data_IF_570064188417
#
_entry.id   IF_570064188417
#
_cell.length_a   1.000
_cell.length_b   1.000
_cell.length_c   1.000
_cell.angle_alpha   90.00
_cell.angle_beta   90.00
_cell.angle_gamma   90.00
#
_symmetry.space_group_name_H-M   'P 1'
#
loop_
_entity.id
_entity.type
_entity.pdbx_description
1 polymer ?
#
# COMPACT_ATOMS: atom_id res chain seq x y z
N UNK A 1 -9.38 12.16 -0.25
CA UNK A 1 -9.58 11.26 -1.19
C UNK A 1 -11.41 11.00 -1.37
N UNK A 2 -11.32 10.23 -0.43
CA UNK A 2 -13.12 9.77 -0.46
C UNK A 2 -14.19 11.03 -1.19
N UNK A 3 -13.71 12.47 -0.88
CA UNK A 3 -14.79 13.11 -0.99
C UNK A 3 -14.78 13.75 -2.60
N UNK A 4 -13.18 13.67 -2.40
CA UNK A 4 -12.83 14.70 -3.96
C UNK A 4 -13.12 12.82 -5.08
N UNK A 5 -12.86 11.56 -4.88
CA UNK A 5 -13.34 11.10 -5.58
C UNK A 5 -14.90 10.99 -6.41
N UNK A 6 -15.79 11.07 -4.82
CA UNK A 6 -17.03 11.31 -5.00
C UNK A 6 -17.51 12.68 -5.78
N UNK A 7 -17.23 13.99 -5.84
CA UNK A 7 -17.17 14.88 -6.60
C UNK A 7 -16.50 15.24 -7.65
N UNK A 8 -15.60 14.52 -7.72
CA UNK A 8 -15.07 14.49 -9.32
C UNK A 8 -16.15 13.07 -9.65
N UNK A 9 -16.71 12.11 -9.46
CA UNK A 9 -17.44 11.25 -10.17
C UNK A 9 -18.72 11.82 -10.47
N UNK A 10 -19.14 12.55 -9.38
CA UNK A 10 -20.92 13.44 -9.92
C UNK A 10 -20.57 14.17 -10.99
N UNK A 11 -19.48 15.19 -10.91
CA UNK A 11 -19.26 15.63 -12.44
C UNK A 11 -19.31 15.04 -13.31
N UNK A 12 -18.56 13.80 -13.51
CA UNK A 12 -17.89 13.00 -14.56
C UNK A 12 -19.75 12.36 -15.05
N UNK A 13 -20.35 12.22 -13.69
CA UNK A 13 -21.74 11.82 -14.27
C UNK A 13 -22.77 12.58 -15.11
N UNK A 14 -22.61 13.83 -14.43
CA UNK A 14 -23.51 15.08 -14.70
C UNK A 14 -22.94 15.26 -15.97
N UNK A 15 -22.10 15.42 -16.38
CA UNK A 15 -21.24 15.47 -17.53
C UNK A 15 -21.93 14.42 -18.97
N UNK A 16 -21.43 13.47 -18.39
CA UNK A 16 -22.12 12.38 -19.78
C UNK A 16 -23.40 12.43 -19.71
N UNK A 17 -24.21 12.63 -18.54
CA UNK A 17 -26.03 12.91 -19.07
C UNK A 17 -25.96 13.92 -19.85
N UNK A 18 -25.61 15.19 -19.88
CA UNK A 18 -25.37 16.63 -20.64
C UNK A 18 -25.25 16.15 -22.14
N UNK A 19 -23.95 15.38 -22.43
CA UNK A 19 -23.19 14.41 -23.23
C UNK A 19 -24.11 13.94 -24.34
N UNK A 20 -25.12 13.12 -23.24
CA UNK A 20 -25.85 12.24 -24.13
C UNK A 20 -27.41 12.58 -24.27
N UNK A 21 -27.62 14.23 -24.23
CA UNK A 21 -28.84 14.76 -24.56
C UNK A 21 -29.86 14.61 -25.86
N UNK A 22 -30.56 14.12 -26.66
CA UNK A 22 -30.27 13.80 -27.93
C UNK A 22 -30.78 15.28 -28.71
N UNK A 23 -31.19 16.62 -28.14
CA UNK A 23 -31.11 17.83 -28.22
C UNK A 23 -30.28 18.28 -28.18
N UNK A 24 -29.21 19.25 -28.88
CA UNK A 24 -27.41 19.61 -28.83
C UNK A 24 -28.27 21.25 -27.45
N UNK A 25 -29.06 21.80 -28.48
CA UNK A 25 -29.50 22.97 -27.62
C UNK A 25 -30.03 22.47 -25.92
N UNK A 26 -30.63 21.87 -26.03
CA UNK A 26 -30.92 21.41 -24.30
C UNK A 26 -29.52 20.92 -23.66
N UNK A 27 -28.87 20.31 -24.14
CA UNK A 27 -27.53 19.95 -23.46
C UNK A 27 -27.09 21.00 -23.41
N UNK A 28 -26.37 21.78 -24.35
CA UNK A 28 -26.14 23.26 -24.32
C UNK A 28 -26.71 24.49 -22.93
N UNK A 29 -27.84 24.49 -23.11
CA UNK A 29 -28.51 25.26 -21.44
C UNK A 29 -28.36 24.74 -20.22
N UNK A 30 -28.56 23.40 -20.38
CA UNK A 30 -27.98 22.66 -18.81
C UNK A 30 -26.36 22.69 -18.56
N UNK A 31 -25.64 22.36 -19.62
CA UNK A 31 -24.72 22.80 -19.30
C UNK A 31 -24.13 23.86 -18.78
N UNK A 32 -24.09 25.24 -18.82
CA UNK A 32 -24.49 26.43 -18.20
C UNK A 32 -24.99 26.79 -17.31
N UNK A 33 -26.09 26.05 -16.98
CA UNK A 33 -26.97 25.96 -15.86
C UNK A 33 -25.98 25.02 -14.65
N UNK A 34 -25.67 24.27 -14.82
CA UNK A 34 -24.80 22.92 -14.03
C UNK A 34 -23.46 23.54 -14.06
N UNK A 35 -22.97 23.50 -14.92
CA UNK A 35 -21.72 23.83 -14.99
C UNK A 35 -20.72 25.34 -15.76
N UNK A 36 -21.64 26.47 -14.64
CA UNK A 36 -21.19 27.78 -15.53
C UNK A 36 -20.14 28.37 -16.20
N UNK A 37 -19.20 27.77 -15.12
CA UNK A 37 -17.86 27.84 -15.14
C UNK A 37 -16.84 26.53 -15.55
N UNK A 38 -17.49 25.68 -16.23
CA UNK A 38 -17.28 24.57 -16.60
C UNK A 38 -16.81 23.60 -15.34
N UNK A 39 -15.88 22.70 -16.14
CA UNK A 39 -15.85 21.62 -14.99
C UNK A 39 -14.43 21.73 -14.28
N UNK A 40 -14.55 21.61 -13.14
CA UNK A 40 -13.78 22.14 -12.04
C UNK A 40 -12.83 21.01 -11.08
N UNK A 41 -13.46 20.43 -10.92
CA UNK A 41 -13.03 18.99 -9.85
C UNK A 41 -11.86 18.31 -11.08
N UNK A 42 -11.28 17.71 -10.38
CA UNK A 42 -10.08 16.97 -10.93
C UNK A 42 -10.36 15.59 -10.09
N UNK A 43 -9.05 14.36 -10.72
CA UNK A 43 -8.92 13.57 -9.78
C UNK A 43 -8.63 13.86 -8.89
N UNK A 44 -8.10 13.19 -7.25
CA UNK A 44 -7.84 12.97 -6.20
C UNK A 44 -5.78 12.92 -6.69
N UNK A 45 -5.48 13.77 -6.08
CA UNK A 45 -4.04 13.66 -6.18
C UNK A 45 -2.95 12.44 -5.58
N UNK A 46 -2.46 11.99 -6.57
CA UNK A 46 -1.40 11.00 -5.54
C UNK A 46 -0.89 10.79 -4.46
N UNK A 47 -0.77 11.88 -4.13
CA UNK A 47 -0.03 12.10 -2.96
C UNK A 47 -1.24 12.13 -1.61
N UNK A 48 -2.10 12.39 -1.73
CA UNK A 48 -3.12 12.37 -1.28
C UNK A 48 -3.48 10.81 -0.71
N UNK A 49 -3.77 10.14 -2.02
CA UNK A 49 -3.55 8.18 -1.79
C UNK A 49 -2.63 7.84 -1.63
N UNK A 50 -1.57 8.52 -1.34
CA UNK A 50 0.01 7.82 -0.36
C UNK A 50 -0.23 8.41 0.85
N UNK A 51 -0.89 9.12 1.18
CA UNK A 51 -0.97 9.39 2.78
C UNK A 51 -1.87 8.66 2.87
N UNK A 52 -2.75 8.55 2.34
CA UNK A 52 -3.71 7.24 2.98
C UNK A 52 -3.63 6.10 3.52
N UNK A 53 -2.77 5.41 2.34
CA UNK A 53 -2.47 4.12 2.22
C UNK A 53 -1.20 4.23 3.19
N UNK A 54 -0.05 4.72 3.56
CA UNK A 54 0.39 5.02 5.06
C UNK A 54 0.14 5.25 5.76
N UNK A 55 -1.12 5.68 5.90
CA UNK A 55 -1.64 5.56 7.33
C UNK A 55 -2.58 4.62 7.22
N UNK A 56 -2.57 3.87 6.77
CA UNK A 56 -3.44 2.30 7.06
C UNK A 56 -1.89 1.25 7.12
N UNK A 57 -0.66 1.03 6.46
CA UNK A 57 0.62 0.18 6.26
C UNK A 57 1.40 0.56 7.75
N UNK A 58 1.48 1.94 7.99
CA UNK A 58 2.85 2.65 9.09
C UNK A 58 2.79 1.66 10.42
N UNK A 59 1.29 0.81 10.54
CA UNK A 59 0.64 0.13 11.91
C UNK A 59 0.50 1.49 12.80
N UNK A 60 -0.13 2.29 11.74
CA UNK A 60 -0.94 3.33 12.74
C UNK A 60 -2.15 2.94 13.65
N UNK A 61 -2.74 4.02 14.61
CA UNK A 61 -4.09 3.56 15.15
C UNK A 61 -5.04 3.91 13.84
N UNK A 62 -4.72 4.38 13.28
CA UNK A 62 -5.85 4.68 12.11
C UNK A 62 -6.54 3.49 11.36
N UNK A 63 -5.64 2.28 11.69
CA UNK A 63 -6.20 1.00 10.84
C UNK A 63 -6.91 -0.12 12.05
N UNK A 64 -6.90 0.22 13.27
CA UNK A 64 -7.37 0.13 14.48
C UNK A 64 -8.64 0.70 14.95
N UNK A 65 -8.48 2.10 14.67
CA UNK A 65 -10.18 2.61 14.91
C UNK A 65 -10.77 2.40 13.53
N UNK A 66 -10.92 1.67 13.06
CA UNK A 66 -11.36 0.89 11.54
C UNK A 66 -11.86 -0.53 11.38
N UNK A 67 -10.86 -0.98 12.13
CA UNK A 67 -11.63 -2.30 12.28
C UNK A 67 -11.43 -2.81 14.41
N UNK A 68 -11.97 -2.13 15.05
CA UNK A 68 -12.08 -2.62 16.85
C UNK A 68 -13.19 -4.30 16.58
N UNK A 69 -14.17 -3.92 15.79
CA UNK A 69 -14.91 -5.51 15.57
C UNK A 69 -14.49 -6.63 15.05
N UNK A 70 -12.90 -6.47 14.34
CA UNK A 70 -12.57 -7.88 13.56
C UNK A 70 -11.22 -8.40 14.83
N UNK A 71 -11.85 -9.94 14.96
CA UNK A 71 -10.94 -10.97 15.76
C UNK A 71 -9.70 -10.75 15.30
N UNK A 72 -8.73 -10.75 15.42
CA UNK A 72 -7.45 -11.00 15.33
C UNK A 72 -6.70 -12.12 16.36
N UNK A 73 -6.72 -13.60 15.65
CA UNK A 73 -6.02 -14.37 16.13
C UNK A 73 -4.67 -14.20 16.95
N UNK A 74 -4.10 -15.39 17.42
CA UNK A 74 -2.63 -15.56 17.77
C UNK A 74 -1.46 -15.46 16.56
N UNK A 75 -0.42 -14.58 16.66
CA UNK A 75 0.25 -14.72 15.85
C UNK A 75 1.02 -15.44 15.00
N UNK A 76 0.90 -16.99 15.68
CA UNK A 76 1.59 -17.86 14.81
C UNK A 76 0.97 -18.61 14.31
N UNK A 77 -0.52 -18.27 14.25
CA UNK A 77 -1.68 -18.59 13.37
C UNK A 77 -1.44 -18.48 12.03
N UNK A 78 -1.79 -19.15 10.73
CA UNK A 78 -2.30 -18.84 9.57
C UNK A 78 -3.29 -17.79 9.66
N UNK A 79 -2.97 -16.74 8.42
CA UNK A 79 -4.39 -15.93 7.85
C UNK A 79 -3.79 -14.44 8.85
N UNK A 80 -4.89 -13.71 9.33
CA UNK A 80 -5.00 -12.84 10.02
C UNK A 80 -4.08 -12.77 10.92
N UNK A 81 -3.74 -13.78 11.86
CA UNK A 81 -2.67 -13.05 13.18
C UNK A 81 -1.30 -13.54 12.86
N UNK A 82 -1.08 -14.11 11.84
CA UNK A 82 -0.07 -13.62 11.07
C UNK A 82 0.47 -12.75 10.15
N UNK A 83 -0.56 -12.62 9.57
CA UNK A 83 -0.30 -11.07 8.82
C UNK A 83 -0.03 -10.01 9.75
N UNK A 84 -0.71 -9.73 10.71
CA UNK A 84 -0.28 -8.44 12.15
C UNK A 84 0.58 -8.96 12.86
N UNK A 85 1.40 -9.93 12.78
CA UNK A 85 2.76 -10.21 13.61
C UNK A 85 3.89 -9.68 12.58
N UNK A 86 3.30 -10.35 11.44
CA UNK A 86 4.52 -10.27 10.11
C UNK A 86 4.69 -8.17 10.17
N UNK A 87 3.34 -7.53 10.05
CA UNK A 87 3.11 -6.45 10.03
C UNK A 87 3.87 -5.51 10.89
N UNK A 88 3.45 -5.91 12.13
CA UNK A 88 4.56 -6.05 13.06
C UNK A 88 6.08 -5.28 13.30
N UNK A 89 6.38 -6.56 12.71
CA UNK A 89 7.95 -6.80 12.57
C UNK A 89 8.87 -5.44 11.27
N UNK A 90 7.79 -5.53 10.27
CA UNK A 90 7.81 -4.74 9.21
C UNK A 90 7.66 -3.07 9.39
N UNK A 91 6.91 -2.87 10.19
CA UNK A 91 7.04 -1.37 11.03
C UNK A 91 8.29 -1.18 11.78
N UNK A 92 8.58 -2.12 12.77
CA UNK A 92 9.90 -2.07 13.54
C UNK A 92 10.70 -1.23 12.76
N UNK A 93 10.99 -2.51 12.05
CA UNK A 93 12.14 -2.32 10.62
C UNK A 93 12.35 -1.50 9.91
N UNK A 94 11.47 -0.85 9.82
CA UNK A 94 11.29 0.35 8.51
C UNK A 94 12.06 1.85 9.22
N UNK A 95 12.42 1.81 10.18
CA UNK A 95 13.85 3.38 10.36
C UNK A 95 15.16 2.41 9.70
N UNK A 96 15.08 1.34 10.16
CA UNK A 96 16.79 1.04 9.81
C UNK A 96 16.68 0.96 8.00
N UNK A 97 15.37 0.03 7.62
CA UNK A 97 15.45 -0.19 6.23
C UNK A 97 15.52 1.57 5.25
N UNK A 98 15.29 2.31 6.13
CA UNK A 98 14.86 3.99 5.70
C UNK A 98 16.39 4.46 5.41
N UNK A 99 17.38 3.89 6.57
CA UNK A 99 18.61 4.07 6.69
C UNK A 99 19.42 3.82 5.53
N UNK A 100 19.00 2.00 5.25
CA UNK A 100 19.98 1.82 4.09
C UNK A 100 19.48 2.37 2.59
N UNK A 101 18.25 2.36 2.45
CA UNK A 101 18.20 3.15 1.24
C UNK A 101 18.36 4.76 1.04
N UNK A 102 18.98 5.55 2.34
CA UNK A 102 19.00 6.61 2.20
C UNK A 102 20.34 6.43 2.04
N UNK A 103 21.11 5.59 2.53
CA UNK A 103 23.15 5.48 1.87
C UNK A 103 22.99 5.07 0.93
N UNK A 104 22.07 4.13 0.12
CA UNK A 104 22.45 3.54 -1.74
C UNK A 104 21.99 4.68 -2.62
N UNK A 105 20.52 5.95 -1.61
CA UNK A 105 20.93 6.82 -2.80
C UNK A 105 22.06 8.05 -2.78
N UNK A 106 22.66 7.90 -1.63
CA UNK A 106 24.02 8.32 -1.80
C UNK A 106 25.41 7.99 -2.18
N UNK A 107 25.15 6.64 -2.40
CA UNK A 107 26.96 6.21 -3.08
C UNK A 107 27.23 5.71 -2.11
N UNK A 108 26.95 5.28 -0.84
CA UNK A 108 27.49 5.03 0.38
C UNK A 108 27.86 3.44 0.32
N UNK A 109 26.76 2.69 0.11
CA UNK A 109 26.22 1.39 -0.41
C UNK A 109 25.83 1.16 -1.57
N UNK A 110 26.20 -0.39 -2.05
CA UNK A 110 26.11 -0.83 -3.18
C UNK A 110 25.06 -1.68 -3.29
N UNK A 111 23.80 -1.79 -4.26
CA UNK A 111 22.78 -2.63 -4.30
C UNK A 111 23.45 -3.79 -4.39
N UNK A 112 22.73 -4.48 -3.10
CA UNK A 112 22.79 -6.46 -3.09
C UNK A 112 21.57 -6.88 -2.56
N UNK A 113 21.52 -8.14 -3.30
CA UNK A 113 20.15 -8.76 -3.22
C UNK A 113 20.25 -9.15 -1.66
N UNK A 114 18.76 -9.21 -1.09
CA UNK A 114 18.11 -9.82 0.44
C UNK A 114 19.06 -9.24 1.02
N UNK A 115 19.58 -10.69 2.25
CA UNK A 115 19.86 -10.10 3.47
C UNK A 115 21.70 -9.93 3.11
N UNK A 116 22.08 -10.16 2.16
CA UNK A 116 23.68 -9.58 1.73
C UNK A 116 23.83 -8.42 1.65
N UNK A 117 22.58 -7.23 1.30
CA UNK A 117 22.37 -6.32 1.65
C UNK A 117 22.41 -5.73 3.25
N UNK A 118 21.84 -6.34 3.88
CA UNK A 118 22.03 -6.08 5.36
C UNK A 118 23.22 -6.05 6.38
N UNK A 119 24.10 -7.26 5.88
CA UNK A 119 25.29 -7.26 6.31
C UNK A 119 26.35 -6.35 5.65
N UNK A 120 26.40 -5.90 4.41
CA UNK A 120 26.87 -5.05 4.20
C UNK A 120 26.77 -3.42 4.75
N UNK A 121 25.52 -3.48 5.06
CA UNK A 121 25.00 -2.10 5.47
C UNK A 121 25.56 -2.03 7.18
N UNK A 122 25.92 -3.30 7.67
CA UNK A 122 26.41 -3.07 9.34
C UNK A 122 27.42 -3.48 9.11
N UNK A 123 28.53 -3.89 8.00
CA UNK A 123 29.58 -3.88 8.32
C UNK A 123 30.30 -2.46 7.77
N UNK A 124 29.44 -1.33 7.22
CA UNK A 124 29.69 0.07 6.78
C UNK A 124 29.18 0.59 7.94
N UNK A 125 28.47 0.50 9.16
CA UNK A 125 28.17 1.06 9.88
C UNK A 125 27.23 2.20 9.63
N UNK A 126 26.16 1.41 8.89
CA UNK A 126 24.88 2.44 8.54
C UNK A 126 23.74 2.33 9.52
N UNK A 127 23.92 0.92 9.75
CA UNK A 127 22.96 0.27 10.97
C UNK A 127 23.65 -0.60 12.21
N UNK A 128 23.08 -1.06 13.29
CA UNK A 128 23.71 -1.74 13.90
C UNK A 128 23.23 -3.22 14.22
N UNK A 129 23.98 -4.25 14.89
CA UNK A 129 23.38 -5.44 14.65
C UNK A 129 21.74 -5.91 15.53
N UNK A 130 21.30 -5.00 15.99
CA UNK A 130 20.08 -5.20 16.10
C UNK A 130 18.93 -4.69 14.99
N UNK A 131 19.25 -3.56 14.84
CA UNK A 131 18.61 -3.28 13.14
C UNK A 131 18.92 -4.35 12.53
N UNK A 132 20.04 -4.88 12.19
CA UNK A 132 20.21 -5.76 10.74
C UNK A 132 19.15 -7.23 11.63
N UNK A 133 19.51 -7.76 12.57
CA UNK A 133 18.43 -8.68 12.87
C UNK A 133 16.95 -8.68 12.85
N UNK A 134 16.26 -7.46 13.38
CA UNK A 134 15.20 -7.15 12.83
C UNK A 134 14.40 -6.92 11.43
N UNK A 135 15.62 -6.25 10.59
CA UNK A 135 15.27 -6.51 9.00
C UNK A 135 15.37 -7.36 8.78
N UNK A 136 15.78 -8.77 9.20
CA UNK A 136 16.07 -10.46 8.48
C UNK A 136 15.20 -10.82 9.24
N UNK A 137 14.73 -10.67 10.38
CA UNK A 137 13.31 -11.33 10.53
C UNK A 137 12.06 -10.90 10.39
N UNK A 138 12.06 -9.34 9.58
CA UNK A 138 10.81 -8.97 9.29
C UNK A 138 10.99 -9.77 7.70
N UNK A 139 12.00 -9.40 6.83
CA UNK A 139 12.15 -10.20 5.89
C UNK A 139 11.90 -11.47 5.99
N UNK A 140 11.96 -12.76 6.57
CA UNK A 140 11.57 -13.67 6.52
C UNK A 140 10.59 -13.97 6.77
N UNK A 141 10.02 -13.00 7.73
CA UNK A 141 8.34 -13.50 8.15
C UNK A 141 7.47 -13.00 7.23
N UNK A 142 7.76 -11.66 6.18
CA UNK A 142 6.69 -11.11 5.08
C UNK A 142 7.27 -12.47 3.86
N UNK A 143 8.49 -12.50 3.94
CA UNK A 143 8.45 -13.71 2.62
C UNK A 143 7.69 -15.05 2.86
N UNK A 144 7.67 -15.61 4.00
CA UNK A 144 6.80 -16.49 4.67
C UNK A 144 5.05 -16.36 4.30
N UNK A 145 4.74 -14.75 4.86
CA UNK A 145 3.41 -14.30 4.55
C UNK A 145 2.89 -14.47 3.38
N UNK A 146 3.67 -13.81 2.15
CA UNK A 146 3.30 -13.92 1.04
C UNK A 146 3.35 -14.99 0.31
N UNK A 147 3.89 -16.06 0.77
CA UNK A 147 3.59 -17.49 0.08
C UNK A 147 2.07 -18.14 0.89
N UNK A 148 1.19 -17.36 -0.19
CA UNK A 148 -0.04 -18.26 -0.16
C UNK A 148 0.52 -18.98 -1.64
N UNK A 149 0.05 -20.75 -0.86
CA UNK A 149 0.40 -21.97 -2.33
C UNK A 149 1.41 -22.53 -2.35
N UNK A 150 2.42 -22.84 -1.13
CA UNK A 150 3.30 -23.72 -1.56
C UNK A 150 2.71 -25.29 -1.25
N UNK A 151 2.10 -25.11 -3.15
CA UNK A 151 1.88 -26.54 -3.38
C UNK A 151 3.04 -27.50 -3.49
N UNK A 152 3.34 -28.29 -2.97
CA UNK A 152 4.69 -29.52 -3.66
C UNK A 152 4.23 -29.82 -4.66
N UNK A 153 4.78 -29.92 -5.97
CA UNK A 153 4.42 -29.91 -7.04
C UNK A 153 4.03 -31.47 -7.22
N UNK A 154 4.09 -32.06 -6.47
CA UNK A 154 3.61 -33.48 -6.33
C UNK A 154 2.24 -33.52 -6.27
N UNK A 155 1.76 -32.89 -5.00
CA UNK A 155 0.42 -32.31 -4.30
C UNK A 155 -0.58 -31.81 -5.50
N UNK A 156 0.30 -30.61 -6.46
CA UNK A 156 -0.64 -29.75 -7.44
C UNK A 156 -0.84 -30.89 -8.19
N UNK A 157 -0.39 -31.49 -9.29
CA UNK A 157 -0.55 -32.53 -9.98
C UNK A 157 -1.53 -33.76 -9.59
N UNK A 158 -1.93 -33.60 -8.06
CA UNK A 158 -2.80 -34.99 -7.48
C UNK A 158 -4.12 -33.99 -7.83
N UNK A 159 -4.32 -32.79 -7.70
CA UNK A 159 -5.87 -31.54 -7.55
C UNK A 159 -6.29 -31.60 -9.16
N UNK A 160 -5.48 -32.12 -10.33
CA UNK A 160 -5.96 -31.89 -11.65
C UNK A 160 -6.21 -33.03 -12.06
N UNK A 161 -6.87 -33.90 -11.26
CA UNK A 161 -7.59 -34.90 -11.31
C UNK A 161 -9.41 -34.76 -12.38
#
# INVERSE_FOLDING_TARGET
WSCDTALYNVQEALRGVIDNFPLRILAWKMRWLIFPYGLRRRPPEDDIGRDVARSLLDGNQGRLRLTPDIFIPPGDENGLGYLEATLAKVVTAQPAARKIKAAQRKGDLDGKPGDALFDAALTQGVINAEECLALKDAEEARDNAIQVDYFDPEAFLELKG
#
